data_IF_812962910549
#
_entry.id   IF_812962910549
#
_cell.length_a   1.000
_cell.length_b   1.000
_cell.length_c   1.000
_cell.angle_alpha   90.00
_cell.angle_beta   90.00
_cell.angle_gamma   90.00
#
_symmetry.space_group_name_H-M   'P 1'
#
loop_
_entity.id
_entity.type
_entity.pdbx_description
1 polymer ?
#
# COMPACT_ATOMS: atom_id res chain seq x y z
N UNK A 1 14.88 4.38 11.85
CA UNK A 1 15.16 3.22 10.98
C UNK A 1 14.20 2.66 10.64
N UNK A 2 13.65 1.33 11.35
CA UNK A 2 12.80 0.58 10.56
C UNK A 2 10.94 0.92 10.24
N UNK A 3 10.54 2.31 10.95
CA UNK A 3 9.39 3.04 10.23
C UNK A 3 9.73 3.43 8.61
N UNK A 4 11.30 3.95 8.44
CA UNK A 4 11.35 4.77 7.25
C UNK A 4 11.44 3.84 6.34
N UNK A 5 12.54 2.49 7.10
CA UNK A 5 12.65 1.69 5.84
C UNK A 5 11.18 0.83 5.59
N UNK A 6 10.11 0.60 6.37
CA UNK A 6 8.72 0.37 6.01
C UNK A 6 8.81 0.78 4.92
N UNK A 7 8.24 2.35 4.91
CA UNK A 7 7.91 3.05 4.24
C UNK A 7 8.39 3.55 2.74
N UNK A 8 10.02 3.19 2.70
CA UNK A 8 10.39 2.81 1.09
C UNK A 8 10.14 1.43 0.77
N UNK A 9 9.78 0.21 1.29
CA UNK A 9 9.37 -0.74 1.04
C UNK A 9 7.76 -0.62 0.56
N UNK A 10 6.91 0.17 0.94
CA UNK A 10 5.66 0.45 0.93
C UNK A 10 4.98 1.41 -0.07
N UNK A 11 6.23 2.47 -0.32
CA UNK A 11 6.40 3.24 -1.89
C UNK A 11 6.00 4.75 -0.84
N UNK A 12 5.54 5.17 0.28
CA UNK A 12 5.72 6.23 1.37
C UNK A 12 6.55 7.31 0.93
N UNK A 13 8.24 6.63 1.18
CA UNK A 13 8.89 7.50 1.06
C UNK A 13 9.87 6.54 0.09
N UNK A 14 10.88 7.81 -0.76
CA UNK A 14 11.91 7.22 -1.84
C UNK A 14 13.13 6.68 -1.21
N UNK A 15 13.61 5.86 -1.38
CA UNK A 15 14.82 5.76 -0.86
C UNK A 15 15.93 6.73 -1.79
N UNK A 16 17.11 6.77 -0.98
CA UNK A 16 18.21 7.76 -1.71
C UNK A 16 18.93 7.03 -2.20
N UNK A 17 19.10 5.66 -2.55
CA UNK A 17 20.11 4.86 -2.54
C UNK A 17 19.24 3.19 -2.49
N UNK A 18 20.06 1.85 -2.90
CA UNK A 18 19.21 0.64 -2.78
C UNK A 18 18.15 0.50 -3.83
N UNK A 19 17.61 -0.69 -4.03
CA UNK A 19 16.74 -1.47 -4.48
C UNK A 19 15.82 -1.92 -3.91
N UNK A 20 14.39 -2.28 -3.83
CA UNK A 20 13.29 -2.77 -3.34
C UNK A 20 12.84 -3.25 -4.86
N UNK A 21 12.29 -5.03 -4.40
CA UNK A 21 12.40 -5.92 -5.04
C UNK A 21 10.91 -6.81 -5.04
N UNK A 22 10.30 -6.97 -5.66
CA UNK A 22 8.54 -7.46 -5.02
C UNK A 22 8.96 -8.97 -5.63
N UNK A 23 9.52 -9.68 -5.57
CA UNK A 23 9.86 -11.30 -6.36
C UNK A 23 11.33 -10.48 -6.99
N UNK A 24 11.08 -11.07 -8.51
CA UNK A 24 12.34 -10.49 -9.35
C UNK A 24 11.90 -8.91 -9.84
N UNK A 25 10.80 -8.68 -9.85
CA UNK A 25 10.73 -7.30 -10.41
C UNK A 25 11.41 -5.98 -9.26
N UNK A 26 11.80 -5.62 -9.92
CA UNK A 26 12.45 -3.95 -9.44
C UNK A 26 11.33 -2.61 -9.14
N UNK A 27 10.50 -2.76 -8.15
CA UNK A 27 9.85 -1.78 -7.94
C UNK A 27 10.30 0.01 -7.38
N UNK A 28 11.26 -0.37 -6.91
CA UNK A 28 12.12 0.68 -6.27
C UNK A 28 11.25 1.97 -6.63
N UNK A 29 10.96 2.26 -8.04
CA UNK A 29 10.87 3.35 -8.72
C UNK A 29 8.65 3.49 -8.53
N UNK A 30 8.52 2.42 -8.57
CA UNK A 30 7.00 2.40 -8.21
C UNK A 30 6.23 3.00 -7.11
N UNK A 31 5.44 4.33 -7.32
CA UNK A 31 4.65 4.48 -6.44
C UNK A 31 3.68 3.26 -5.91
N UNK A 32 3.22 4.25 -4.90
CA UNK A 32 2.46 3.04 -3.42
C UNK A 32 1.31 2.30 -4.21
N UNK A 33 0.78 3.14 -4.99
CA UNK A 33 -0.68 2.88 -5.61
C UNK A 33 -0.76 1.77 -6.58
N UNK A 34 0.91 1.50 -7.59
CA UNK A 34 1.08 0.46 -8.33
C UNK A 34 1.72 -0.66 -7.51
N UNK A 35 2.44 -0.27 -6.49
CA UNK A 35 2.76 -1.46 -5.32
C UNK A 35 1.60 -2.16 -5.09
N UNK A 36 0.58 -1.68 -4.62
CA UNK A 36 -0.56 -2.35 -4.56
C UNK A 36 -1.36 -2.89 -4.92
N UNK A 37 -1.61 -2.51 -6.74
CA UNK A 37 -1.89 -3.00 -7.90
C UNK A 37 -0.96 -4.58 -7.91
N UNK A 38 0.27 -4.93 -7.57
CA UNK A 38 0.69 -5.75 -7.92
C UNK A 38 1.05 -7.23 -6.84
N UNK A 39 0.01 -6.18 -5.59
CA UNK A 39 -0.28 -7.13 -4.72
C UNK A 39 0.31 -6.73 -2.87
N UNK A 40 0.94 -5.49 -3.00
CA UNK A 40 1.45 -4.99 -1.59
C UNK A 40 0.15 -4.37 -0.90
N UNK A 41 -0.36 -5.14 0.39
CA UNK A 41 -1.26 -4.01 1.31
C UNK A 41 -0.29 -3.64 1.79
N UNK A 42 -1.17 -2.02 3.01
CA UNK A 42 -0.42 -1.59 3.76
C UNK A 42 -1.76 -1.22 4.91
N UNK A 43 -1.16 -1.85 6.03
CA UNK A 43 -1.75 -1.67 7.30
C UNK A 43 -1.37 -0.08 8.11
N UNK A 44 -1.64 0.92 8.17
CA UNK A 44 -1.38 1.53 8.75
C UNK A 44 -1.46 1.71 10.05
N UNK A 45 -0.51 2.49 11.11
CA UNK A 45 -0.21 2.51 12.40
C UNK A 45 -1.50 3.13 13.21
N UNK A 46 -1.84 4.31 12.67
CA UNK A 46 -3.21 4.93 13.34
C UNK A 46 -4.48 4.27 12.39
N UNK A 47 -5.82 4.34 13.12
CA UNK A 47 -6.89 3.72 12.27
C UNK A 47 -7.09 4.37 11.16
N UNK A 48 -7.07 3.61 9.90
CA UNK A 48 -7.27 4.12 8.86
C UNK A 48 -9.06 3.97 8.15
N UNK A 49 -10.00 3.38 8.85
CA UNK A 49 -10.82 2.97 8.42
C UNK A 49 -11.91 4.48 8.58
N UNK A 50 -12.86 4.26 7.61
CA UNK A 50 -14.28 5.10 7.22
C UNK A 50 -15.45 5.08 8.42
N UNK A 51 -14.91 6.01 9.83
CA UNK A 51 -15.71 6.00 11.01
C UNK A 51 -17.44 6.32 10.90
N UNK A 52 -17.83 7.00 9.71
CA UNK A 52 -18.98 7.03 9.72
C UNK A 52 -19.66 5.88 8.70
N UNK A 53 -19.06 4.84 8.59
CA UNK A 53 -19.84 4.04 7.56
C UNK A 53 -19.72 2.43 7.89
N UNK A 54 -20.33 1.57 8.14
CA UNK A 54 -20.49 0.33 8.23
C UNK A 54 -19.46 -0.63 7.84
N UNK A 55 -19.29 -1.78 8.49
CA UNK A 55 -18.08 -2.60 8.53
C UNK A 55 -18.12 -3.11 6.96
N UNK A 56 -19.55 -3.39 6.28
CA UNK A 56 -20.19 -3.58 4.98
C UNK A 56 -19.35 -2.92 4.02
N UNK A 57 -20.04 -1.54 4.07
CA UNK A 57 -19.63 -0.16 3.73
C UNK A 57 -17.93 0.07 3.66
N UNK A 58 -17.30 -0.37 4.93
CA UNK A 58 -16.18 -0.20 4.29
C UNK A 58 -15.31 -1.36 3.83
N UNK A 59 -15.83 -2.56 3.57
CA UNK A 59 -15.54 -3.99 2.49
C UNK A 59 -15.79 -3.00 1.30
N UNK A 60 -17.02 -3.02 0.96
CA UNK A 60 -17.77 -2.44 -0.85
C UNK A 60 -16.64 -1.63 -0.97
N UNK A 61 -16.54 -0.53 -0.22
CA UNK A 61 -15.76 0.51 -0.57
C UNK A 61 -14.75 0.25 -1.53
N UNK A 62 -13.98 -0.67 -0.66
CA UNK A 62 -12.67 -1.00 -1.28
C UNK A 62 -12.56 -2.20 -2.20
N UNK A 63 -13.55 -2.72 -2.69
CA UNK A 63 -13.83 -3.64 -3.39
C UNK A 63 -14.23 -2.72 -5.01
N UNK A 64 -15.03 -1.83 -4.86
CA UNK A 64 -15.45 -1.42 -5.76
C UNK A 64 -14.45 -0.54 -6.72
N UNK A 65 -13.28 -0.30 -5.97
CA UNK A 65 -12.31 0.18 -6.55
C UNK A 65 -11.26 -0.64 -7.27
N UNK A 66 -11.76 -2.01 -7.07
CA UNK A 66 -10.44 -3.54 -7.79
C UNK A 66 -11.26 -3.64 -8.89
N UNK A 67 -12.38 -3.65 -9.14
CA UNK A 67 -13.30 -4.35 -10.61
C UNK A 67 -13.85 -5.02 -10.22
N UNK A 68 -13.92 -6.05 -8.97
CA UNK A 68 -14.11 -7.08 -8.56
C UNK A 68 -16.04 -7.06 -7.98
N UNK A 69 -16.66 -5.85 -8.76
CA UNK A 69 -17.93 -5.81 -7.94
C UNK A 69 -19.08 -6.57 -8.95
#
# INVERSE_FOLDING_TARGET
GKTTSFYMVVGLIKPNEGHVYLEEEEITKAPMYKRAQKGIGYLAQEASVFRKLSVEQNIMGVLEMTGIS
#
